data_IF_909894004947
#
_entry.id   IF_909894004947
#
_cell.length_a   1.000
_cell.length_b   1.000
_cell.length_c   1.000
_cell.angle_alpha   90.00
_cell.angle_beta   90.00
_cell.angle_gamma   90.00
#
_symmetry.space_group_name_H-M   'P 1'
#
loop_
_entity.id
_entity.type
_entity.pdbx_description
1 polymer ?
#
# COMPACT_ATOMS: atom_id res chain seq x y z
N UNK A 1 -26.53 -6.78 3.05
CA UNK A 1 -24.72 -6.80 2.57
C UNK A 1 -24.96 -5.25 1.63
N UNK A 2 -24.18 -4.71 2.28
CA UNK A 2 -23.92 -2.81 1.73
C UNK A 2 -23.45 -3.40 0.25
N UNK A 3 -24.25 -2.56 -0.50
CA UNK A 3 -23.75 -2.64 -1.85
C UNK A 3 -22.36 -1.77 -1.99
N UNK A 4 -21.22 -2.18 -2.16
CA UNK A 4 -19.54 -1.68 -2.35
C UNK A 4 -20.25 -1.15 -4.00
N UNK A 5 -19.68 0.62 -3.85
CA UNK A 5 -19.70 1.08 -4.94
C UNK A 5 -18.48 1.02 -5.59
N UNK A 6 -17.86 0.52 -6.59
CA UNK A 6 -16.17 0.74 -7.54
C UNK A 6 -16.55 2.29 -8.30
N UNK A 7 -15.39 3.11 -7.77
CA UNK A 7 -15.06 3.97 -8.71
C UNK A 7 -13.52 3.64 -9.89
N UNK A 8 -13.88 3.97 -11.02
CA UNK A 8 -13.23 4.09 -11.76
C UNK A 8 -12.25 5.14 -12.03
N UNK A 9 -11.12 5.43 -11.44
CA UNK A 9 -10.23 6.97 -11.54
C UNK A 9 -9.18 6.45 -12.39
N UNK A 10 -9.27 7.52 -14.04
CA UNK A 10 -8.30 7.38 -15.22
C UNK A 10 -7.09 8.06 -14.69
N UNK A 11 -5.86 8.19 -14.80
CA UNK A 11 -4.84 8.69 -14.17
C UNK A 11 -3.39 8.71 -15.65
N UNK A 12 -3.40 9.37 -16.05
CA UNK A 12 -2.05 9.05 -16.56
C UNK A 12 -0.53 8.90 -15.84
N UNK A 13 0.18 8.18 -16.02
CA UNK A 13 1.01 7.56 -15.45
C UNK A 13 2.27 8.23 -15.35
N UNK A 14 2.95 9.49 -15.81
CA UNK A 14 3.99 10.03 -15.99
C UNK A 14 3.35 11.34 -15.66
N UNK A 15 1.82 12.06 -15.07
CA UNK A 15 1.68 13.06 -14.94
C UNK A 15 0.23 12.82 -14.23
N UNK A 16 0.59 12.16 -13.09
CA UNK A 16 -0.94 12.04 -12.51
C UNK A 16 -2.00 12.94 -11.78
N UNK A 17 -3.12 13.70 -12.23
CA UNK A 17 -3.77 14.36 -12.05
C UNK A 17 -3.74 14.60 -10.00
N UNK A 18 -3.43 15.35 -9.50
CA UNK A 18 -3.25 15.69 -8.30
C UNK A 18 -5.07 15.74 -7.45
N UNK A 19 -5.82 16.10 -8.32
CA UNK A 19 -6.75 15.98 -7.89
C UNK A 19 -7.78 14.25 -7.79
N UNK A 20 -7.26 13.23 -8.74
CA UNK A 20 -7.54 11.91 -8.91
C UNK A 20 -6.91 11.49 -7.23
N UNK A 21 -5.86 12.00 -7.44
CA UNK A 21 -4.80 11.09 -6.10
C UNK A 21 -5.04 11.42 -4.57
N UNK A 22 -5.72 12.75 -4.84
CA UNK A 22 -6.53 13.50 -3.35
C UNK A 22 -7.49 12.43 -3.01
N UNK A 23 -8.66 12.04 -4.29
CA UNK A 23 -9.88 11.18 -4.32
C UNK A 23 -9.53 9.79 -3.84
N UNK A 24 -8.82 9.46 -4.34
CA UNK A 24 -8.10 8.01 -3.65
C UNK A 24 -7.62 7.72 -2.72
N UNK A 25 -6.51 8.66 -2.35
CA UNK A 25 -6.35 9.10 -0.65
C UNK A 25 -7.50 9.15 -0.11
N UNK A 26 -8.40 10.21 0.09
CA UNK A 26 -9.86 10.36 0.66
C UNK A 26 -10.75 8.78 1.03
N UNK A 27 -10.61 7.41 -0.13
CA UNK A 27 -10.70 6.55 0.12
C UNK A 27 -10.27 6.17 1.09
N UNK A 28 -8.77 5.46 0.64
CA UNK A 28 -7.96 4.86 1.57
C UNK A 28 -8.17 5.74 3.46
N UNK A 29 -7.86 6.51 3.36
CA UNK A 29 -8.50 7.28 4.69
C UNK A 29 -9.78 6.75 5.04
N UNK A 30 -10.87 7.01 4.32
CA UNK A 30 -12.23 6.52 4.62
C UNK A 30 -12.44 5.19 5.22
N UNK A 31 -11.08 4.07 5.28
CA UNK A 31 -10.53 2.72 5.34
C UNK A 31 -11.47 2.13 4.13
N UNK A 32 -11.55 2.57 2.97
CA UNK A 32 -12.31 1.79 1.91
C UNK A 32 -10.45 0.87 1.24
N UNK A 33 -10.48 0.42 0.09
CA UNK A 33 -9.74 -0.40 -0.55
C UNK A 33 -9.57 0.46 -2.25
N UNK A 34 -8.44 0.23 -2.49
CA UNK A 34 -7.69 0.86 -3.87
C UNK A 34 -6.92 0.02 -4.67
N UNK A 35 -7.67 -0.14 -5.69
CA UNK A 35 -6.64 -0.92 -6.64
C UNK A 35 -5.83 0.05 -7.93
N UNK A 36 -4.27 0.18 -7.26
CA UNK A 36 -3.55 0.70 -8.16
C UNK A 36 -2.29 0.35 -8.64
N UNK A 37 -1.66 1.11 -9.70
CA UNK A 37 -0.73 0.70 -10.46
C UNK A 37 0.56 0.36 -9.75
N UNK A 38 1.57 -0.16 -9.84
CA UNK A 38 3.36 0.01 -9.99
C UNK A 38 3.58 -0.77 -10.65
N UNK A 39 5.15 -0.01 -10.49
CA UNK A 39 6.41 -0.57 -11.70
C UNK A 39 6.14 -2.07 -11.83
N UNK A 40 5.77 -3.14 -11.31
CA UNK A 40 5.99 -4.52 -10.44
C UNK A 40 4.34 -5.34 -11.24
N UNK A 41 3.76 -4.73 -10.49
CA UNK A 41 2.02 -5.13 -10.59
C UNK A 41 1.12 -4.53 -9.79
N UNK A 42 -0.01 -4.70 -10.63
CA UNK A 42 -1.14 -3.92 -9.91
C UNK A 42 -1.12 -4.22 -7.93
N UNK A 43 -1.23 -3.58 -6.73
CA UNK A 43 -1.29 -3.65 -5.72
C UNK A 43 -2.83 -3.66 -5.69
N UNK A 44 -3.28 -3.83 -4.56
CA UNK A 44 -4.55 -3.57 -3.89
C UNK A 44 -4.27 -3.54 -2.47
N UNK A 45 -4.34 -1.87 -2.20
CA UNK A 45 -3.56 -1.63 -0.98
C UNK A 45 -5.79 -1.18 0.00
N UNK A 46 -5.06 -1.25 1.09
CA UNK A 46 -5.78 -0.03 2.32
C UNK A 46 -5.01 0.71 3.11
N UNK A 47 -5.50 1.19 4.00
CA UNK A 47 -4.99 2.12 4.64
C UNK A 47 -3.85 0.46 6.34
N UNK A 48 -2.88 0.65 5.95
CA UNK A 48 -2.21 -0.37 6.94
C UNK A 48 -1.96 -0.75 8.06
N UNK A 49 -2.76 0.74 8.67
CA UNK A 49 -2.88 0.67 10.40
C UNK A 49 -4.30 0.16 10.88
N UNK A 50 -5.21 0.21 9.84
CA UNK A 50 -6.31 -0.04 9.53
C UNK A 50 -6.70 -1.63 9.85
N UNK A 51 -7.03 -2.24 10.66
CA UNK A 51 -7.23 -3.57 10.66
C UNK A 51 -8.80 -4.00 10.10
N UNK A 52 -9.60 -3.50 9.88
CA UNK A 52 -10.97 -3.65 9.47
C UNK A 52 -10.93 -3.41 7.97
N UNK A 53 -9.92 -2.31 7.19
CA UNK A 53 -9.32 -1.75 6.17
C UNK A 53 -8.51 -3.21 5.35
N UNK A 54 -7.52 -3.60 6.34
CA UNK A 54 -7.07 -4.68 5.64
C UNK A 54 -7.62 -5.71 5.55
N UNK A 55 -8.62 -6.34 6.75
CA UNK A 55 -9.22 -7.30 6.10
C UNK A 55 -10.42 -7.25 4.80
N UNK A 56 -10.64 -6.35 4.58
CA UNK A 56 -11.41 -6.21 2.97
C UNK A 56 -10.50 -5.84 2.19
N UNK A 57 -9.03 -6.38 2.07
CA UNK A 57 -8.33 -6.49 1.18
C UNK A 57 -8.38 -8.45 1.28
N UNK A 58 -8.15 -8.76 2.47
CA UNK A 58 -8.37 -10.65 2.20
C UNK A 58 -10.15 -11.43 1.61
N UNK A 59 -11.05 -10.47 2.57
CA UNK A 59 -12.21 -11.12 1.70
C UNK A 59 -12.19 -10.51 0.19
N UNK A 60 -11.94 -9.17 -0.61
CA UNK A 60 -11.92 -8.96 -2.38
C UNK A 60 -11.02 -9.84 -2.90
N UNK A 61 -10.07 -10.12 -2.69
CA UNK A 61 -9.44 -11.48 -2.88
C UNK A 61 -9.51 -12.80 -2.94
N UNK A 62 -10.80 -13.21 -1.83
CA UNK A 62 -11.03 -14.57 -1.03
C UNK A 62 -9.28 -14.86 -0.69
N UNK A 63 -8.76 -14.32 -0.45
CA UNK A 63 -7.18 -14.90 0.36
C UNK A 63 -7.36 -15.75 1.48
N UNK A 64 -6.64 -16.41 2.11
CA UNK A 64 -6.52 -16.87 3.47
C UNK A 64 -5.89 -16.03 4.00
N UNK A 65 -6.38 -15.31 5.22
CA UNK A 65 -5.75 -14.50 6.56
C UNK A 65 -4.24 -14.66 6.86
N UNK A 66 -3.67 -16.07 6.70
CA UNK A 66 -2.64 -16.08 7.00
C UNK A 66 -1.27 -16.06 6.08
N UNK A 67 -1.69 -15.12 4.78
CA UNK A 67 -1.13 -14.89 3.52
C UNK A 67 -0.48 -13.57 3.70
N UNK A 68 0.45 -13.10 4.67
CA UNK A 68 1.12 -11.47 4.75
C UNK A 68 0.98 -10.49 3.65
N UNK A 69 0.85 -9.56 3.74
CA UNK A 69 0.54 -8.46 2.91
C UNK A 69 1.73 -7.47 3.18
N UNK A 70 1.66 -6.78 1.89
CA UNK A 70 3.43 -5.95 1.99
C UNK A 70 2.84 -4.37 2.53
N UNK A 71 3.25 -3.91 3.31
CA UNK A 71 3.05 -2.27 3.97
C UNK A 71 4.13 -1.90 2.29
N UNK A 72 3.50 -0.44 1.77
CA UNK A 72 4.23 0.28 0.33
C UNK A 72 4.23 1.63 1.59
N UNK A 73 5.34 1.98 1.85
CA UNK A 73 5.72 3.43 2.17
C UNK A 73 6.06 4.33 1.49
N UNK A 74 5.95 5.51 1.27
CA UNK A 74 6.34 6.47 0.34
C UNK A 74 7.66 7.28 0.62
N UNK A 75 7.81 7.56 1.57
CA UNK A 75 9.54 7.88 2.35
C UNK A 75 10.01 6.80 3.42
N UNK A 76 11.04 6.97 3.77
CA UNK A 76 11.78 6.36 4.73
C UNK A 76 11.21 6.47 6.54
N UNK A 77 10.96 7.97 6.33
CA UNK A 77 10.83 8.33 7.92
C UNK A 77 9.14 7.86 8.46
N UNK A 78 8.35 6.92 7.44
CA UNK A 78 7.38 6.13 7.93
C UNK A 78 7.54 5.16 8.24
N UNK A 79 9.19 4.74 8.35
CA UNK A 79 9.31 3.28 8.93
C UNK A 79 9.14 3.16 10.40
N UNK A 80 9.34 4.54 11.00
CA UNK A 80 8.92 5.31 12.47
C UNK A 80 8.06 4.67 12.75
N UNK A 81 7.30 3.82 13.24
CA UNK A 81 6.62 2.70 14.28
C UNK A 81 5.80 1.64 13.12
N UNK A 82 6.61 1.23 12.26
CA UNK A 82 6.11 0.10 11.98
C UNK A 82 6.98 -1.15 11.71
N UNK A 83 8.63 -0.69 11.88
CA UNK A 83 9.31 -1.67 12.36
C UNK A 83 10.56 -1.01 13.00
N UNK A 84 10.83 -2.25 13.73
CA UNK A 84 12.24 -1.70 14.89
C UNK A 84 13.66 -2.10 14.37
N UNK A 85 14.73 -2.12 14.79
CA UNK A 85 16.11 -3.01 14.97
C UNK A 85 16.39 -3.29 13.64
N UNK A 86 16.66 -2.00 12.49
CA UNK A 86 16.54 -1.99 11.24
C UNK A 86 18.44 -2.20 11.21
N UNK A 87 18.69 -3.46 10.41
CA UNK A 87 20.19 -3.81 10.59
C UNK A 87 21.08 -2.92 9.19
N UNK A 88 22.18 -2.71 9.97
CA UNK A 88 23.00 -2.08 8.96
C UNK A 88 22.93 -2.79 7.14
N UNK A 89 22.64 -3.68 7.04
CA UNK A 89 23.07 -4.16 5.69
C UNK A 89 21.42 -4.16 5.14
N UNK A 90 20.47 -4.36 5.95
CA UNK A 90 18.41 -3.75 5.11
C UNK A 90 19.02 -1.70 5.11
N UNK A 91 19.33 -1.43 6.11
CA UNK A 91 19.28 0.30 5.77
C UNK A 91 20.37 0.39 4.32
N UNK A 92 21.15 0.08 4.25
CA UNK A 92 21.74 -0.34 2.51
C UNK A 92 21.16 -0.48 1.83
N UNK A 93 20.54 -1.58 1.81
CA UNK A 93 19.75 -2.17 0.71
C UNK A 93 18.87 -1.34 0.76
N UNK A 94 17.74 -0.67 1.85
CA UNK A 94 16.78 0.48 0.83
C UNK A 94 17.90 1.94 0.72
N UNK A 95 18.50 2.10 0.72
CA UNK A 95 19.07 3.65 0.12
C UNK A 95 19.40 2.99 -1.44
N UNK A 96 19.92 2.18 -1.82
CA UNK A 96 20.33 1.93 -2.88
C UNK A 96 19.01 1.97 -4.10
N UNK A 97 18.20 0.84 -3.62
CA UNK A 97 17.03 -0.07 -4.12
C UNK A 97 15.74 0.33 -3.82
N UNK A 98 15.73 1.48 -2.85
CA UNK A 98 14.48 1.97 -2.87
C UNK A 98 14.26 3.91 -3.65
N UNK A 99 13.37 4.25 -3.70
CA UNK A 99 12.32 3.51 -4.47
C UNK A 99 13.11 2.18 -5.42
N UNK A 100 12.04 1.28 -5.16
CA UNK A 100 12.01 0.10 -6.61
C UNK A 100 11.70 -1.31 -5.95
N UNK A 101 11.97 -2.18 -6.79
CA UNK A 101 10.92 -3.27 -6.55
C UNK A 101 11.53 -4.64 -5.33
N UNK A 102 12.10 -3.88 -4.45
CA UNK A 102 12.74 -4.36 -3.59
C UNK A 102 11.84 -4.59 -2.26
N UNK A 103 11.47 -5.51 -1.30
CA UNK A 103 10.86 -5.44 -0.49
C UNK A 103 11.69 -6.05 0.63
N UNK A 104 11.60 -6.03 2.17
CA UNK A 104 12.51 -6.48 3.65
C UNK A 104 11.65 -6.68 4.47
N UNK A 105 11.79 -8.09 4.79
CA UNK A 105 10.74 -8.30 5.91
C UNK A 105 12.34 -8.23 6.87
N UNK A 106 11.13 -7.00 7.91
CA UNK A 106 11.65 -6.84 8.87
C UNK A 106 11.01 -7.15 10.99
N UNK A 107 11.74 -7.60 11.65
CA UNK A 107 11.06 -8.04 12.92
C UNK A 107 9.77 -6.47 13.23
#
# INVERSE_FOLDING_TARGET
MMSKITLHLKVDKQNPDPRVITKAAEIIRGGGTLAFPTETVYGLGANALDARAVADIFRAKGRPADNPLIVHIAEPAMLEGLAAGITVPAGRAMEVFWPGPLTIVLP
#
